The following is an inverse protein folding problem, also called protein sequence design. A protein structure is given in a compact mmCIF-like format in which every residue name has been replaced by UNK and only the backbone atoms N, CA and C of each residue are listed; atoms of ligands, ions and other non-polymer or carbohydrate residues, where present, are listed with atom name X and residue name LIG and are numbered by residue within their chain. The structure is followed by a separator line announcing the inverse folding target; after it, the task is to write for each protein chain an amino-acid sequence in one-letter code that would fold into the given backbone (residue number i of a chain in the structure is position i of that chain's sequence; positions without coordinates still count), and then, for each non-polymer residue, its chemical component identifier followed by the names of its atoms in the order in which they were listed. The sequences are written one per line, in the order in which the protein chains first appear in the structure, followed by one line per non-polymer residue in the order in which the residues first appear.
data_IF_976496257042
#
_entry.id   IF_976496257042
#
_cell.length_a   1.000
_cell.length_b   1.000
_cell.length_c   1.000
_cell.angle_alpha   90.00
_cell.angle_beta   90.00
_cell.angle_gamma   90.00
#
_symmetry.space_group_name_H-M   'P 1'
#
loop_
_entity.id
_entity.type
_entity.pdbx_description
1 polymer ?
#
# COMPACT_ATOMS: atom_id res chain seq x y z
N UNK A 1 -16.14 -8.57 -11.37
CA UNK A 1 -15.04 -8.36 -10.92
C UNK A 1 -14.14 -8.82 -11.47
N UNK A 2 -13.50 -7.75 -11.99
CA UNK A 2 -11.86 -7.44 -12.45
C UNK A 2 -11.25 -7.72 -11.84
N UNK A 3 -9.99 -8.57 -11.96
CA UNK A 3 -8.62 -8.58 -11.26
C UNK A 3 -7.85 -7.95 -12.09
N UNK A 4 -8.03 -6.77 -11.11
CA UNK A 4 -6.89 -5.63 -11.45
C UNK A 4 -5.48 -5.90 -11.77
N UNK A 5 -4.52 -6.31 -12.70
CA UNK A 5 -2.78 -6.70 -12.78
C UNK A 5 -2.27 -5.55 -12.81
N UNK A 6 -0.61 -5.62 -12.19
CA UNK A 6 0.10 -4.72 -12.49
C UNK A 6 0.10 -4.60 -13.53
N UNK A 7 0.61 -3.63 -14.53
CA UNK A 7 1.12 -3.53 -15.66
C UNK A 7 2.45 -3.80 -16.23
N UNK A 8 3.22 -4.42 -17.00
CA UNK A 8 4.82 -4.82 -17.19
C UNK A 8 5.47 -3.46 -17.38
N UNK A 9 6.02 -3.20 -16.83
CA UNK A 9 7.28 -2.18 -16.50
C UNK A 9 6.94 -1.08 -15.75
N UNK A 10 5.68 -1.15 -14.73
CA UNK A 10 5.27 -0.07 -13.91
C UNK A 10 5.94 -0.51 -12.27
N UNK A 11 6.84 -0.53 -12.04
CA UNK A 11 7.14 -1.14 -10.46
C UNK A 11 6.67 -0.25 -9.90
N UNK A 12 6.08 0.80 -9.71
CA UNK A 12 5.64 1.92 -8.69
C UNK A 12 4.04 1.31 -8.43
N UNK A 13 3.45 0.67 -9.03
CA UNK A 13 2.39 -0.04 -8.64
C UNK A 13 2.20 -1.34 -7.64
N UNK A 14 3.44 -1.60 -7.58
CA UNK A 14 3.67 -2.53 -6.56
C UNK A 14 4.02 -2.14 -5.21
N UNK A 15 4.08 -1.05 -4.64
CA UNK A 15 4.27 -0.10 -3.89
C UNK A 15 2.77 -0.54 -2.68
N UNK A 16 1.97 -0.98 -2.97
CA UNK A 16 1.10 -1.61 -1.72
C UNK A 16 1.27 -2.65 -1.34
N UNK A 17 1.73 -4.06 -2.35
CA UNK A 17 2.15 -5.16 -1.80
C UNK A 17 3.34 -5.30 -0.96
N UNK A 18 4.18 -4.76 -1.24
CA UNK A 18 5.61 -4.42 -0.99
C UNK A 18 5.52 -3.99 0.89
N UNK A 19 4.60 -2.66 0.82
CA UNK A 19 4.34 -2.21 2.05
C UNK A 19 3.18 -3.05 3.10
N UNK A 20 3.04 -4.18 2.29
CA UNK A 20 1.56 -4.90 3.08
C UNK A 20 2.82 -6.25 3.46
N UNK A 21 3.97 -6.56 2.35
CA UNK A 21 4.46 -7.65 2.73
C UNK A 21 5.69 -7.11 3.91
N UNK A 22 5.85 -6.21 3.81
CA UNK A 22 7.22 -5.61 4.91
C UNK A 22 6.60 -5.40 6.40
N UNK A 23 5.21 -5.45 6.44
CA UNK A 23 4.17 -5.30 7.63
C UNK A 23 4.19 -6.15 8.08
N UNK A 24 3.49 -7.85 7.34
CA UNK A 24 3.30 -8.87 7.30
C UNK A 24 4.70 -9.57 8.19
N UNK A 25 5.89 -9.51 7.60
CA UNK A 25 6.87 -9.74 8.30
C UNK A 25 7.54 -9.16 9.79
N UNK A 26 7.13 -7.39 9.73
CA UNK A 26 7.61 -7.56 11.23
C UNK A 26 7.15 -7.34 12.31
N UNK A 27 5.50 -7.40 12.23
CA UNK A 27 4.11 -7.48 12.63
C UNK A 27 3.90 -9.34 13.29
N UNK A 28 4.09 -10.02 11.96
CA UNK A 28 3.56 -11.43 12.41
C UNK A 28 4.75 -12.14 12.18
N UNK A 29 5.56 -12.32 11.07
CA UNK A 29 5.95 -13.66 11.28
C UNK A 29 7.54 -13.26 11.75
N UNK A 30 8.09 -12.43 11.97
CA UNK A 30 9.17 -12.00 13.18
C UNK A 30 9.13 -12.06 14.98
N UNK A 31 8.13 -12.19 14.88
CA UNK A 31 7.24 -12.49 16.28
C UNK A 31 6.79 -13.48 16.74
N UNK A 32 6.18 -14.22 16.04
CA UNK A 32 5.97 -15.70 16.06
C UNK A 32 6.97 -17.15 15.94
N UNK A 33 7.14 -18.37 16.57
CA UNK A 33 7.07 -19.09 16.11
C UNK A 33 6.36 -20.45 15.83
N UNK A 34 6.64 -20.65 14.59
CA UNK A 34 5.37 -21.60 14.14
C UNK A 34 5.46 -23.60 14.33
N UNK A 35 4.80 -24.06 15.66
CA UNK A 35 5.05 -25.21 15.83
C UNK A 35 4.17 -25.95 14.57
N UNK A 36 2.77 -25.56 13.98
CA UNK A 36 2.65 -26.48 12.75
C UNK A 36 1.96 -25.30 11.63
N UNK A 37 2.08 -26.28 10.34
CA UNK A 37 1.10 -25.51 9.30
C UNK A 37 0.05 -24.81 9.34
N UNK A 38 -0.82 -26.30 10.57
CA UNK A 38 -2.26 -25.16 10.88
C UNK A 38 -2.27 -23.87 11.97
N UNK A 39 -1.10 -24.08 12.57
CA UNK A 39 -0.75 -22.89 13.89
C UNK A 39 -0.50 -21.33 13.13
N UNK A 40 0.23 -22.00 12.01
CA UNK A 40 0.55 -20.53 11.15
C UNK A 40 -0.60 -20.14 10.22
N UNK A 41 -1.28 -21.07 10.00
CA UNK A 41 -2.60 -20.46 9.20
C UNK A 41 -3.60 -19.60 10.11
N UNK A 42 -3.99 -20.23 11.21
CA UNK A 42 -4.60 -19.64 12.12
C UNK A 42 -4.18 -17.99 12.67
N UNK A 43 -2.58 -17.91 12.99
CA UNK A 43 -2.16 -16.41 13.66
C UNK A 43 -1.47 -15.61 12.09
N UNK A 44 -1.95 -16.17 10.99
CA UNK A 44 -2.00 -15.13 9.54
C UNK A 44 -3.41 -14.84 9.33
N UNK A 45 -4.40 -15.58 9.63
CA UNK A 45 -6.40 -15.41 9.54
C UNK A 45 -6.30 -14.45 10.36
N UNK A 46 -6.04 -14.46 11.92
CA UNK A 46 -6.19 -13.49 12.66
C UNK A 46 -5.35 -12.27 12.38
N UNK A 47 -3.91 -11.85 12.09
CA UNK A 47 -3.41 -11.24 11.75
C UNK A 47 -4.07 -10.62 10.17
N UNK A 48 -4.50 -10.98 9.36
CA UNK A 48 -4.94 -10.98 8.04
C UNK A 48 -6.63 -9.99 8.62
N UNK A 49 -6.84 -10.35 9.52
CA UNK A 49 -8.29 -9.79 10.09
C UNK A 49 -8.14 -8.47 10.42
N UNK A 50 -7.43 -8.38 11.53
CA UNK A 50 -6.74 -7.12 12.31
C UNK A 50 -6.62 -6.16 10.95
N UNK A 51 -5.87 -6.79 10.43
CA UNK A 51 -5.09 -5.57 9.42
C UNK A 51 -6.22 -5.18 8.81
N UNK A 52 -7.16 -5.80 8.06
CA UNK A 52 -8.25 -5.44 7.05
C UNK A 52 -9.42 -4.90 7.71
N UNK A 53 -9.56 -4.63 9.06
CA UNK A 53 -10.52 -3.99 10.05
C UNK A 53 -9.91 -3.31 10.84
N UNK A 54 -9.04 -3.40 11.45
CA UNK A 54 -8.81 -2.18 12.62
C UNK A 54 -7.67 -1.53 12.58
N UNK A 55 -7.12 -1.57 11.23
CA UNK A 55 -5.29 -1.33 11.52
C UNK A 55 -5.88 0.69 10.66
N UNK A 56 -5.62 1.47 11.36
CA UNK A 56 -5.18 2.72 10.72
C UNK A 56 -4.55 2.73 9.52
N UNK A 57 -4.65 2.83 8.35
CA UNK A 57 -3.90 3.87 7.39
C UNK A 57 -3.94 4.94 7.26
N UNK A 58 -2.31 5.61 7.62
CA UNK A 58 -2.36 7.10 6.67
C UNK A 58 -2.19 7.60 5.55
N UNK A 59 -1.77 6.35 4.26
CA UNK A 59 -2.15 6.59 3.34
C UNK A 59 -3.48 6.65 2.77
N UNK A 60 -4.56 5.78 3.61
CA UNK A 60 -6.17 5.80 3.31
C UNK A 60 -6.55 6.81 4.26
N UNK A 61 -6.05 7.75 4.85
CA UNK A 61 -6.66 8.89 5.71
C UNK A 61 -7.27 8.41 7.25
N UNK A 62 -6.52 7.87 7.64
CA UNK A 62 -6.29 6.81 8.75
C UNK A 62 -7.80 6.03 9.35
N UNK A 63 -7.61 5.55 8.13
CA UNK A 63 -8.81 4.44 8.02
C UNK A 63 -8.28 3.14 7.53
N UNK A 64 -9.47 1.86 7.78
CA UNK A 64 -9.03 0.96 7.21
C UNK A 64 -9.57 0.65 5.77
N UNK A 65 -8.85 -0.80 5.74
CA UNK A 65 -8.88 -1.05 4.18
C UNK A 65 -10.18 -1.20 4.17
N UNK A 66 -10.99 -2.49 4.92
CA UNK A 66 -12.16 -2.29 4.51
C UNK A 66 -13.36 -1.03 4.21
N UNK A 67 -13.17 -0.07 4.92
CA UNK A 67 -14.04 1.11 4.85
C UNK A 67 -13.45 1.71 3.65
N UNK A 68 -12.07 1.46 3.22
CA UNK A 68 -11.60 2.29 1.71
C UNK A 68 -12.34 1.53 0.66
N UNK A 69 -12.42 0.20 1.18
CA UNK A 69 -12.93 -0.84 -0.35
C UNK A 69 -14.73 -0.22 0.07
N UNK A 70 -15.11 -0.62 0.98
CA UNK A 70 -16.65 -0.03 0.94
C UNK A 70 -16.92 1.00 0.22
N UNK A 71 -16.21 2.43 0.45
CA UNK A 71 -15.81 3.63 -0.07
C UNK A 71 -16.15 3.53 -1.99
N UNK A 72 -15.25 2.88 -2.50
CA UNK A 72 -14.55 2.25 -3.58
C UNK A 72 -15.85 1.65 -4.35
N UNK A 73 -16.64 0.98 -3.61
CA UNK A 73 -17.55 0.05 -4.14
C UNK A 73 -18.84 1.13 -4.63
N UNK A 74 -19.11 2.05 -3.69
CA UNK A 74 -19.99 3.36 -4.06
C UNK A 74 -19.76 4.54 -5.45
N UNK A 75 -18.24 4.03 -5.38
CA UNK A 75 -17.85 5.25 -6.53
C UNK A 75 -17.89 4.63 -8.18
N UNK A 76 -18.62 4.99 -9.27
CA UNK A 76 -18.57 4.85 -10.43
C UNK A 76 -17.21 4.88 -10.98
N UNK A 77 -16.76 3.53 -11.43
CA UNK A 77 -15.66 3.19 -12.33
C UNK A 77 -14.79 4.08 -12.73
N UNK A 78 -14.20 4.96 -12.27
CA UNK A 78 -13.29 6.23 -12.67
C UNK A 78 -11.96 5.78 -13.09
N UNK A 79 -11.12 5.69 -14.12
CA UNK A 79 -10.33 5.23 -14.60
C UNK A 79 -9.40 6.04 -13.57
N UNK A 80 -8.81 5.46 -12.88
CA UNK A 80 -7.69 5.75 -11.94
C UNK A 80 -5.95 5.88 -12.55
N UNK A 81 -6.35 5.85 -13.95
CA UNK A 81 -4.90 6.15 -14.76
C UNK A 81 -5.11 7.22 -16.19
N UNK A 82 -6.37 7.69 -16.58
CA UNK A 82 -6.74 8.65 -17.34
C UNK A 82 -6.42 9.76 -16.95
N UNK A 83 -6.25 10.24 -15.84
CA UNK A 83 -6.31 11.65 -15.81
C UNK A 83 -3.84 11.94 -16.12
N UNK A 84 -3.57 12.51 -16.57
CA UNK A 84 -2.37 13.08 -16.44
C UNK A 84 -1.72 13.90 -15.34
N UNK A 85 -1.22 13.27 -14.09
CA UNK A 85 -0.69 13.59 -13.24
C UNK A 85 0.23 14.57 -12.88
N UNK A 86 0.38 14.99 -14.70
CA UNK A 86 1.34 15.75 -14.85
C UNK A 86 0.77 17.36 -13.89
N UNK A 87 0.01 17.45 -13.62
CA UNK A 87 -0.39 19.17 -13.19
C UNK A 87 -0.77 19.04 -11.46
N UNK A 88 -0.47 17.85 -10.80
CA UNK A 88 -0.85 17.45 -9.41
C UNK A 88 0.49 18.36 -8.71
N UNK A 89 0.35 19.51 -7.92
CA UNK A 89 1.69 20.16 -7.32
C UNK A 89 1.54 19.48 -6.28
N UNK A 90 2.50 18.27 -6.19
CA UNK A 90 3.12 17.40 -4.95
C UNK A 90 3.38 18.59 -4.13
N UNK A 91 3.11 19.01 -2.76
CA UNK A 91 3.62 19.52 -1.62
C UNK A 91 5.19 18.62 -1.28
N UNK A 92 6.01 19.28 -1.06
CA UNK A 92 6.82 18.53 -0.55
C UNK A 92 6.93 17.95 0.60
N UNK A 93 7.52 17.17 1.19
CA UNK A 93 7.86 16.89 2.66
C UNK A 93 8.52 17.76 3.27
N UNK A 94 8.57 18.64 4.37
CA UNK A 94 9.18 19.53 5.32
C UNK A 94 10.62 18.84 5.92
N UNK A 95 11.05 19.00 5.16
CA UNK A 95 12.65 18.26 5.10
C UNK A 95 13.78 18.27 4.47
N UNK A 96 13.85 18.69 3.58
CA UNK A 96 14.43 18.84 2.84
C UNK A 96 14.61 20.26 2.06
N UNK A 97 15.38 20.85 2.92
CA UNK A 97 16.15 22.17 2.57
C UNK A 97 17.27 22.36 2.01
N UNK A 98 17.14 22.51 0.21
CA UNK A 98 18.61 22.99 0.05
C UNK A 98 19.59 22.17 -0.13
N UNK A 99 19.94 21.83 -1.76
CA UNK A 99 20.97 22.62 -2.64
C UNK A 99 20.91 21.89 -3.84
N UNK A 100 21.30 22.79 -4.67
CA UNK A 100 21.54 22.24 -6.40
C UNK A 100 22.51 21.65 -6.81
N UNK A 101 22.42 20.61 -7.38
CA UNK A 101 23.81 20.36 -8.31
C UNK A 101 23.05 19.87 -9.83
N UNK A 102 23.10 20.99 -10.58
CA UNK A 102 23.04 20.22 -12.59
C UNK A 102 24.21 19.80 -13.33
N UNK A 103 24.17 18.31 -13.17
CA UNK A 103 24.72 17.50 -13.98
C UNK A 103 24.66 17.67 -15.34
N UNK A 104 25.08 17.93 -16.12
CA UNK A 104 25.05 18.13 -17.64
C UNK A 104 25.40 16.66 -17.93
N UNK A 105 24.10 16.39 -19.15
CA UNK A 105 24.10 15.12 -20.00
C UNK A 105 25.80 15.07 -20.86
N UNK A 106 26.21 13.80 -20.46
CA UNK A 106 26.85 13.24 -22.17
C UNK A 106 26.54 11.94 -21.51
#
# INVERSE_FOLDING_TARGET
MGTRLIEPGKPWQNGFAESFHSRLRAECLNQEVFYSVRHAQVLLDDWRAFYNTRRPHSSLGYRTPDESSEQSRGRPDDPLCANPTANVAVRPSPGQEGKANVVPLI
#
